data_IF_861875201311
#
_entry.id   IF_861875201311
#
_cell.length_a   1.000
_cell.length_b   1.000
_cell.length_c   1.000
_cell.angle_alpha   90.00
_cell.angle_beta   90.00
_cell.angle_gamma   90.00
#
_symmetry.space_group_name_H-M   'P 1'
#
loop_
_entity.id
_entity.type
_entity.pdbx_description
1 polymer ?
#
# COMPACT_ATOMS: atom_id res chain seq x y z
N UNK A 1 2.39 2.70 20.61
CA UNK A 1 1.94 2.23 19.27
C UNK A 1 0.85 2.51 18.95
N UNK A 2 -0.29 2.61 19.67
CA UNK A 2 -1.76 3.09 19.51
C UNK A 2 -2.49 3.95 19.04
N UNK A 3 -1.86 5.33 19.37
CA UNK A 3 -2.13 6.36 18.05
C UNK A 3 -1.46 6.26 16.30
N UNK A 4 -1.19 4.96 15.72
CA UNK A 4 -0.67 5.04 14.48
C UNK A 4 -1.68 4.27 13.72
N UNK A 5 -3.04 4.45 14.30
CA UNK A 5 -4.10 4.23 13.44
C UNK A 5 -4.98 4.95 13.53
N UNK A 6 -5.63 5.85 12.70
CA UNK A 6 -6.60 7.08 12.46
C UNK A 6 -6.70 7.24 11.17
N UNK A 7 -8.15 7.81 11.75
CA UNK A 7 -8.64 8.03 10.19
C UNK A 7 -9.14 7.38 8.91
N UNK A 8 -8.90 6.06 9.41
CA UNK A 8 -8.98 4.83 8.38
C UNK A 8 -7.36 4.54 7.75
N UNK A 9 -6.44 4.61 8.35
CA UNK A 9 -5.56 4.48 7.49
C UNK A 9 -4.27 3.90 8.74
N UNK A 10 -2.97 3.23 8.19
CA UNK A 10 -2.38 3.12 9.09
C UNK A 10 -0.80 4.15 9.10
N UNK A 11 -0.45 5.36 9.75
CA UNK A 11 0.69 5.70 10.18
C UNK A 11 2.25 5.06 10.63
N UNK A 12 2.67 5.04 10.05
CA UNK A 12 4.17 4.80 9.95
C UNK A 12 5.42 5.97 10.33
N UNK A 13 5.75 6.10 11.57
CA UNK A 13 6.31 6.99 11.64
C UNK A 13 8.14 6.49 11.62
N UNK A 14 8.51 5.94 11.27
CA UNK A 14 10.26 5.55 11.55
C UNK A 14 10.85 4.69 10.33
N UNK A 15 11.63 4.29 10.21
CA UNK A 15 12.35 3.55 9.08
C UNK A 15 13.67 3.76 8.74
N UNK A 16 14.21 3.20 8.29
CA UNK A 16 15.68 3.18 7.48
C UNK A 16 15.89 4.39 6.32
N UNK A 17 15.18 4.54 5.52
CA UNK A 17 15.25 5.63 4.49
C UNK A 17 13.74 6.43 4.57
N UNK A 18 13.77 7.79 3.59
CA UNK A 18 12.96 8.90 3.39
C UNK A 18 11.71 8.43 3.34
N UNK A 19 12.08 7.22 2.53
CA UNK A 19 10.06 6.99 1.91
C UNK A 19 9.53 6.10 3.19
N UNK A 20 10.59 5.67 4.22
CA UNK A 20 9.68 5.10 5.15
C UNK A 20 8.46 5.37 6.04
N UNK A 21 8.73 6.89 6.27
CA UNK A 21 7.72 7.53 6.63
C UNK A 21 6.50 7.75 5.99
N UNK A 22 4.93 7.57 6.14
CA UNK A 22 4.17 7.62 5.14
C UNK A 22 2.86 7.18 6.35
N UNK A 23 1.31 7.42 5.04
CA UNK A 23 0.64 7.26 5.84
C UNK A 23 -0.16 6.32 4.99
N UNK A 24 -0.90 4.78 5.10
CA UNK A 24 -1.14 3.94 4.17
C UNK A 24 -2.99 3.71 4.11
N UNK A 25 -3.92 4.45 3.62
CA UNK A 25 -5.25 3.60 3.78
C UNK A 25 -5.27 2.23 4.04
N UNK A 26 -6.07 1.96 4.92
CA UNK A 26 -6.53 0.73 4.91
C UNK A 26 -8.14 0.11 4.34
N UNK A 27 -8.12 -1.18 3.86
CA UNK A 27 -9.62 -1.10 3.81
C UNK A 27 -10.34 -2.11 4.98
N UNK A 28 -11.58 -1.53 5.59
CA UNK A 28 -12.23 -1.63 6.73
C UNK A 28 -11.97 -3.00 7.15
N UNK A 29 -11.17 -4.12 6.80
CA UNK A 29 -11.48 -5.81 6.89
C UNK A 29 -10.05 -5.35 7.65
N UNK A 30 -9.24 -4.89 7.18
CA UNK A 30 -7.52 -4.04 7.72
C UNK A 30 -7.54 -3.73 9.31
N UNK A 31 -8.69 -2.66 9.12
CA UNK A 31 -9.02 -1.88 10.32
C UNK A 31 -9.60 -2.53 11.57
N UNK A 32 -10.74 -3.37 10.75
CA UNK A 32 -11.30 -4.40 11.72
C UNK A 32 -10.73 -4.82 12.63
N UNK A 33 -9.33 -5.96 11.98
CA UNK A 33 -8.27 -6.93 12.60
C UNK A 33 -7.59 -6.16 13.44
N UNK A 34 -7.37 -4.42 13.07
CA UNK A 34 -6.41 -4.32 13.81
C UNK A 34 -7.23 -3.42 15.41
N UNK A 35 -8.52 -3.06 14.98
CA UNK A 35 -9.76 -2.72 15.79
C UNK A 35 -9.51 -4.21 17.37
N UNK A 36 -10.05 -5.35 16.61
CA UNK A 36 -10.36 -6.25 17.05
C UNK A 36 -9.09 -6.81 18.15
N UNK A 37 -7.64 -6.73 17.92
CA UNK A 37 -6.30 -6.61 18.45
C UNK A 37 -6.26 -5.61 19.80
N UNK A 38 -6.48 -5.00 18.85
CA UNK A 38 -6.39 -2.95 19.89
C UNK A 38 -7.24 -3.07 21.11
N UNK A 39 -8.66 -3.75 21.08
CA UNK A 39 -9.42 -4.13 22.29
C UNK A 39 -9.14 -5.13 23.35
N UNK A 40 -8.15 -5.91 22.69
CA UNK A 40 -7.70 -7.01 24.00
C UNK A 40 -6.24 -6.79 24.22
N UNK A 41 -5.94 -5.13 23.91
CA UNK A 41 -4.58 -4.88 24.31
C UNK A 41 -4.57 -5.20 25.57
N UNK A 42 -3.57 -4.94 26.40
CA UNK A 42 -2.96 -4.98 27.66
C UNK A 42 -1.72 -3.60 27.33
N UNK A 43 -1.03 -3.78 26.27
CA UNK A 43 -0.25 -2.87 26.13
C UNK A 43 0.03 -1.81 24.96
N UNK A 44 0.72 -1.05 24.64
CA UNK A 44 0.64 0.47 23.46
C UNK A 44 1.16 -0.33 22.50
N UNK A 45 1.25 -1.59 21.86
CA UNK A 45 1.52 -2.46 21.08
C UNK A 45 0.04 -2.86 20.34
N UNK A 46 -0.09 -3.10 19.12
CA UNK A 46 -1.15 -3.93 18.46
C UNK A 46 -0.94 -5.30 17.97
N UNK A 47 0.39 -5.66 18.50
CA UNK A 47 1.33 -6.87 18.74
C UNK A 47 1.71 -7.18 19.71
N UNK A 48 1.63 -7.40 20.65
CA UNK A 48 2.50 -7.63 22.05
C UNK A 48 3.09 -8.88 21.97
N UNK A 49 4.12 -9.12 22.23
CA UNK A 49 4.91 -10.27 22.28
C UNK A 49 5.84 -9.97 23.88
N UNK A 50 6.44 -11.52 24.60
CA UNK A 50 6.83 -11.54 25.73
C UNK A 50 8.26 -11.00 25.54
N UNK A 51 8.89 -10.21 24.75
CA UNK A 51 9.94 -9.98 24.72
C UNK A 51 10.70 -8.63 25.03
N UNK A 52 11.99 -8.28 25.25
CA UNK A 52 12.72 -7.46 25.98
C UNK A 52 12.03 -5.75 25.33
N UNK A 53 11.69 -5.94 23.76
CA UNK A 53 10.63 -4.71 23.76
C UNK A 53 9.55 -4.43 23.60
N UNK A 54 8.98 -5.42 24.37
CA UNK A 54 6.98 -5.76 24.74
C UNK A 54 6.18 -5.43 23.34
N UNK A 55 7.06 -6.31 22.05
CA UNK A 55 6.20 -6.14 20.92
C UNK A 55 6.91 -7.35 19.95
N UNK A 56 6.38 -7.57 18.56
CA UNK A 56 6.81 -8.82 17.89
C UNK A 56 8.27 -8.15 17.14
N UNK A 57 8.93 -8.98 17.45
CA UNK A 57 10.53 -8.90 16.56
C UNK A 57 10.63 -9.24 15.35
N UNK A 58 11.65 -9.33 14.64
CA UNK A 58 11.48 -9.69 13.09
C UNK A 58 11.92 -11.22 12.75
N UNK A 59 12.52 -11.86 13.92
CA UNK A 59 12.75 -13.19 14.49
C UNK A 59 11.32 -14.14 14.37
N UNK A 60 10.73 -13.26 15.63
CA UNK A 60 9.60 -14.14 16.65
C UNK A 60 8.17 -14.46 15.05
N UNK A 61 8.64 -13.30 14.32
CA UNK A 61 7.28 -13.24 12.85
C UNK A 61 7.92 -14.29 11.78
N UNK A 62 9.29 -14.42 11.55
CA UNK A 62 9.45 -15.36 10.59
C UNK A 62 8.81 -17.12 11.44
N UNK A 63 9.26 -17.27 12.31
CA UNK A 63 8.97 -18.38 13.23
C UNK A 63 7.42 -18.58 12.95
N UNK A 64 6.53 -17.56 12.80
CA UNK A 64 5.00 -17.33 13.05
C UNK A 64 4.52 -17.62 11.94
N UNK A 65 5.55 -16.83 10.60
CA UNK A 65 5.10 -17.27 9.21
C UNK A 65 5.22 -18.81 9.08
N UNK A 66 6.54 -19.71 9.33
CA UNK A 66 6.61 -21.06 9.00
C UNK A 66 5.69 -21.81 8.97
N UNK A 67 5.18 -21.65 10.59
CA UNK A 67 4.25 -22.31 11.11
C UNK A 67 2.52 -22.22 10.30
N UNK A 68 2.29 -20.62 9.67
CA UNK A 68 1.07 -20.61 9.06
C UNK A 68 1.10 -21.08 7.40
N UNK A 69 2.69 -20.97 6.84
CA UNK A 69 2.58 -21.47 5.51
C UNK A 69 2.30 -23.35 6.00
N UNK A 70 2.69 -24.07 6.99
CA UNK A 70 2.73 -25.13 6.91
C UNK A 70 1.14 -25.64 7.11
N UNK A 71 0.44 -24.80 8.17
CA UNK A 71 -0.93 -25.18 8.39
C UNK A 71 -1.67 -24.56 7.04
N UNK A 72 -1.48 -23.70 6.21
CA UNK A 72 -1.93 -23.71 4.85
C UNK A 72 -1.80 -23.98 4.04
N UNK A 73 -1.19 -25.31 3.87
CA UNK A 73 -1.03 -25.94 2.98
C UNK A 73 0.25 -25.05 1.33
N UNK A 74 0.03 -23.88 1.57
CA UNK A 74 0.47 -22.94 0.39
C UNK A 74 2.28 -23.15 -0.05
N UNK A 75 2.16 -23.12 -1.21
CA UNK A 75 3.69 -23.57 -1.68
C UNK A 75 4.56 -22.21 -0.72
N UNK A 76 6.04 -22.33 -0.23
CA UNK A 76 6.58 -22.00 0.35
C UNK A 76 7.01 -20.62 -0.24
N UNK A 77 6.90 -19.37 0.53
CA UNK A 77 7.34 -17.81 -0.04
C UNK A 77 7.62 -17.60 1.64
N UNK A 78 8.43 -16.00 1.04
CA UNK A 78 9.02 -15.45 2.08
C UNK A 78 8.25 -13.77 2.51
N UNK A 79 8.03 -13.69 3.75
CA UNK A 79 7.07 -12.60 4.25
C UNK A 79 7.43 -11.43 3.55
N UNK A 80 8.49 -11.46 2.92
CA UNK A 80 8.83 -10.22 1.89
C UNK A 80 7.89 -9.90 1.02
N UNK A 81 7.36 -11.58 -0.36
CA UNK A 81 6.37 -11.65 -0.77
C UNK A 81 5.34 -10.77 -0.70
N UNK A 82 4.60 -11.00 0.72
CA UNK A 82 3.67 -9.89 0.96
C UNK A 82 3.42 -8.95 -0.21
N UNK A 83 4.59 -7.95 0.37
CA UNK A 83 4.58 -6.72 0.16
C UNK A 83 4.89 -6.44 -1.47
N UNK A 84 5.77 -7.54 -2.17
CA UNK A 84 6.12 -7.81 -3.48
C UNK A 84 4.71 -7.76 -4.05
N UNK A 85 3.80 -8.71 -3.84
CA UNK A 85 2.56 -8.64 -4.43
C UNK A 85 1.60 -7.89 -4.36
N UNK A 86 1.54 -7.04 -3.75
CA UNK A 86 0.84 -6.08 -2.94
C UNK A 86 1.28 -5.16 -3.40
N UNK A 87 1.93 -4.34 -4.08
CA UNK A 87 3.07 -3.17 -4.98
C UNK A 87 2.44 -4.12 -6.68
N UNK A 88 2.44 -5.16 -6.68
CA UNK A 88 2.16 -5.39 -8.25
C UNK A 88 0.75 -5.52 -8.39
N UNK A 89 -0.08 -5.60 -7.47
CA UNK A 89 -1.49 -5.57 -7.82
C UNK A 89 -1.88 -4.40 -7.78
N UNK A 90 -1.38 -3.25 -6.81
CA UNK A 90 -1.68 -2.04 -6.91
C UNK A 90 -1.04 -1.70 -8.03
N UNK A 91 0.03 -1.46 -8.59
CA UNK A 91 0.73 -1.38 -10.03
C UNK A 91 -0.74 -1.00 -11.48
N UNK A 92 -1.20 -2.23 -10.90
CA UNK A 92 -2.73 -2.32 -12.03
C UNK A 92 -3.74 -1.27 -12.13
N UNK A 93 -4.08 -0.47 -10.87
CA UNK A 93 -5.25 -0.07 -10.19
C UNK A 93 -4.70 1.60 -10.41
N UNK A 94 -3.35 1.76 -9.75
CA UNK A 94 -2.58 3.39 -9.28
C UNK A 94 -1.56 3.79 -10.37
N UNK A 95 -1.72 5.02 -10.33
CA UNK A 95 -0.60 5.98 -11.29
C UNK A 95 0.85 5.83 -10.51
N UNK A 96 1.84 5.60 -11.12
CA UNK A 96 3.51 5.18 -10.76
C UNK A 96 3.44 5.77 -9.80
N UNK A 97 3.31 7.27 -9.19
CA UNK A 97 3.85 8.23 -8.24
C UNK A 97 2.80 8.09 -6.94
N UNK A 98 1.61 7.36 -7.31
CA UNK A 98 1.06 7.16 -5.81
C UNK A 98 1.32 5.87 -5.11
N UNK A 99 1.47 5.10 -6.29
CA UNK A 99 1.83 3.42 -5.79
C UNK A 99 3.98 3.70 -5.22
N UNK A 100 4.47 4.80 -5.77
CA UNK A 100 5.68 5.36 -5.54
C UNK A 100 5.74 5.47 -3.73
N UNK A 101 4.85 6.50 -3.34
CA UNK A 101 4.70 6.64 -2.20
C UNK A 101 3.99 5.99 -0.98
N UNK A 102 3.01 5.15 -1.92
CA UNK A 102 2.79 4.11 -0.40
C UNK A 102 3.76 2.76 -0.64
N UNK A 103 4.39 2.85 -1.56
CA UNK A 103 5.19 1.88 -1.54
C UNK A 103 6.72 1.81 -0.98
N UNK A 104 6.03 3.52 -0.13
CA UNK A 104 7.54 4.11 0.80
C UNK A 104 8.68 3.32 0.24
N UNK A 105 8.83 3.27 -1.20
CA UNK A 105 10.29 3.46 -2.10
C UNK A 105 11.00 4.70 -2.36
N UNK A 106 12.59 4.98 -1.66
CA UNK A 106 13.14 6.38 -2.01
C UNK A 106 13.69 6.29 -3.10
N UNK A 107 13.31 5.61 -4.03
CA UNK A 107 14.23 5.56 -5.74
C UNK A 107 12.44 5.17 -6.48
N UNK A 108 12.61 5.90 -7.33
CA UNK A 108 11.73 5.55 -8.32
C UNK A 108 11.47 4.51 -9.07
N UNK A 109 13.39 4.06 -9.95
CA UNK A 109 13.68 3.14 -10.12
C UNK A 109 13.13 1.75 -9.54
N UNK A 110 13.29 1.53 -8.23
CA UNK A 110 12.66 0.85 -7.46
C UNK A 110 11.35 0.29 -7.58
N UNK A 111 10.34 1.43 -7.72
CA UNK A 111 8.83 0.81 -8.13
C UNK A 111 8.54 0.68 -9.42
N UNK A 112 9.41 1.32 -10.43
CA UNK A 112 9.19 1.16 -12.05
C UNK A 112 9.65 -0.68 -11.91
N UNK A 113 10.28 -1.35 -11.18
CA UNK A 113 10.01 -3.02 -11.55
C UNK A 113 8.31 -3.49 -11.46
N UNK A 114 7.68 -2.86 -11.00
CA UNK A 114 6.40 -3.06 -10.62
C UNK A 114 4.98 -2.82 -11.68
N UNK A 115 5.83 -1.66 -12.31
CA UNK A 115 5.22 -1.04 -13.99
C UNK A 115 5.66 -1.10 -14.73
N UNK A 116 4.31 -2.32 -15.32
CA UNK A 116 4.72 -3.19 -17.18
C UNK A 116 3.08 -2.38 -17.74
N UNK A 117 3.55 -1.80 -17.66
CA UNK A 117 2.50 -1.15 -19.25
C UNK A 117 2.00 -1.84 -20.38
N UNK A 118 1.08 -2.80 -20.60
CA UNK A 118 0.71 -3.57 -22.23
C UNK A 118 0.70 -2.43 -23.07
N UNK A 119 0.38 -3.24 -24.53
CA UNK A 119 -0.11 -2.43 -25.43
C UNK A 119 -1.73 -1.92 -25.17
N UNK A 120 -2.69 -2.90 -24.41
CA UNK A 120 -3.88 -2.98 -24.27
C UNK A 120 -3.93 -1.46 -22.97
N UNK A 121 -2.91 -1.27 -22.67
CA UNK A 121 -2.90 -0.21 -21.63
C UNK A 121 -2.32 1.28 -21.90
N UNK A 122 -1.74 0.85 -22.92
CA UNK A 122 -0.94 2.38 -23.97
C UNK A 122 -2.00 2.40 -24.69
N UNK A 123 -2.98 1.97 -25.62
CA UNK A 123 -3.81 2.32 -26.32
C UNK A 123 -5.20 3.06 -25.25
N UNK A 124 -5.64 2.26 -24.37
CA UNK A 124 -6.58 2.87 -23.27
C UNK A 124 -6.12 4.37 -22.86
N UNK A 125 -4.38 4.48 -22.50
CA UNK A 125 -4.54 5.86 -22.00
C UNK A 125 -4.22 7.05 -22.94
N UNK A 126 -4.20 6.38 -24.15
CA UNK A 126 -4.32 7.37 -25.35
C UNK A 126 -5.90 7.65 -25.64
N UNK A 127 -6.63 6.63 -25.76
CA UNK A 127 -8.30 7.21 -26.21
C UNK A 127 -8.55 7.99 -25.18
N UNK A 128 -8.22 7.92 -23.48
CA UNK A 128 -8.58 8.81 -22.42
C UNK A 128 -8.18 10.01 -22.52
N UNK A 129 -6.76 10.29 -23.15
CA UNK A 129 -6.44 11.45 -23.44
C UNK A 129 -7.42 12.26 -24.84
N UNK A 130 -7.48 11.56 -25.55
CA UNK A 130 -8.49 12.11 -27.09
C UNK A 130 -9.67 12.48 -26.63
N UNK A 131 -10.48 11.64 -26.05
CA UNK A 131 -11.81 11.63 -25.11
C UNK A 131 -11.90 13.42 -24.36
N UNK A 132 -10.74 13.46 -23.48
CA UNK A 132 -10.02 14.58 -22.76
C UNK A 132 -10.01 15.28 -23.40
N UNK A 133 -9.46 15.80 -24.70
CA UNK A 133 -9.30 16.53 -25.43
C UNK A 133 -10.54 17.59 -26.15
N UNK A 134 -11.30 15.99 -26.84
CA UNK A 134 -12.74 16.37 -26.98
C UNK A 134 -13.52 17.17 -26.45
N UNK A 135 -13.48 16.54 -24.89
CA UNK A 135 -14.55 17.14 -24.04
C UNK A 135 -14.28 18.59 -23.86
N UNK A 136 -12.86 18.96 -23.83
CA UNK A 136 -12.34 20.39 -23.70
C UNK A 136 -12.57 21.19 -24.80
N UNK A 137 -12.62 20.81 -25.83
CA UNK A 137 -12.78 21.56 -26.75
C UNK A 137 -14.45 21.92 -26.82
N UNK A 138 -15.62 20.42 -26.65
CA UNK A 138 -16.70 21.04 -26.76
C UNK A 138 -17.25 22.16 -25.49
N UNK A 139 -16.31 21.77 -24.08
CA UNK A 139 -16.79 23.08 -22.91
C UNK A 139 -16.05 24.32 -23.20
N UNK A 140 -15.27 24.24 -24.04
CA UNK A 140 -14.64 25.59 -24.83
C UNK A 140 -15.62 27.01 -26.14
N UNK A 141 -16.31 25.65 -26.58
CA UNK A 141 -17.33 25.84 -27.76
C UNK A 141 -18.98 26.16 -27.07
N UNK A 142 -18.92 25.83 -25.51
CA UNK A 142 -20.39 26.18 -25.09
C UNK A 142 -19.79 27.39 -24.03
N UNK A 143 -18.62 28.17 -24.19
CA UNK A 143 -18.46 29.61 -23.55
C UNK A 143 -18.41 29.34 -22.00
N UNK A 144 -18.25 28.12 -21.20
CA UNK A 144 -17.66 28.18 -19.79
C UNK A 144 -16.36 28.18 -20.13
N UNK A 145 -15.33 29.07 -18.97
CA UNK A 145 -13.96 29.49 -18.35
C UNK A 145 -13.96 28.55 -17.97
N UNK A 146 -12.65 27.41 -18.35
CA UNK A 146 -11.79 26.35 -17.59
C UNK A 146 -11.00 27.54 -16.53
N UNK A 147 -11.56 27.41 -15.46
CA UNK A 147 -10.73 27.99 -14.06
C UNK A 147 -9.66 26.75 -14.06
N UNK A 148 -8.34 27.15 -13.97
CA UNK A 148 -7.40 26.66 -13.88
C UNK A 148 -6.64 26.31 -12.26
#
# INVERSE_FOLDING_TARGET
>A
MLHSIRDGAIEIHTGKGRGSRRRIPASKRVLDVLEMRRASATSEWVFPAPTKSGHIEGSTLKKQHAAALKASGVAPFVLYTFRHTCITRWAKHMDPFTLHVLAGHTDMNTTKRYVHPSEVDIREAMEKVKAGLEKGAAASLNGQPLVV
#
